data_IF_667211506207
#
_entry.id   IF_667211506207
#
_cell.length_a   1.000
_cell.length_b   1.000
_cell.length_c   1.000
_cell.angle_alpha   90.00
_cell.angle_beta   90.00
_cell.angle_gamma   90.00
#
_symmetry.space_group_name_H-M   'P 1'
#
loop_
_entity.id
_entity.type
_entity.pdbx_description
1 polymer ?
#
# COMPACT_ATOMS: atom_id res chain seq x y z
N UNK A 1 14.99 13.34 8.04
CA UNK A 1 14.50 12.61 6.79
C UNK A 1 13.67 12.65 5.99
N UNK A 2 14.31 13.13 4.50
CA UNK A 2 13.03 13.33 3.64
C UNK A 2 12.05 12.71 2.89
N UNK A 3 10.86 13.58 3.14
CA UNK A 3 9.47 12.42 2.74
C UNK A 3 9.83 11.85 1.93
N UNK A 4 10.45 12.07 0.38
CA UNK A 4 10.95 10.69 -0.09
C UNK A 4 11.44 9.44 0.16
N UNK A 5 12.42 9.42 1.05
CA UNK A 5 13.16 8.13 1.76
C UNK A 5 11.53 7.56 3.03
N UNK A 6 11.12 8.40 3.30
CA UNK A 6 9.74 7.74 4.09
C UNK A 6 8.52 6.87 2.98
N UNK A 7 8.76 7.42 2.08
CA UNK A 7 7.69 7.38 0.98
C UNK A 7 8.40 6.17 0.63
N UNK A 8 9.40 5.52 0.16
CA UNK A 8 10.14 4.62 -0.78
C UNK A 8 10.62 3.69 0.45
N UNK A 9 10.88 3.53 1.38
CA UNK A 9 10.83 2.72 3.12
C UNK A 9 9.18 2.13 3.08
N UNK A 10 8.40 3.13 2.95
CA UNK A 10 6.80 2.05 3.15
C UNK A 10 6.57 1.63 1.92
N UNK A 11 6.50 1.68 0.96
CA UNK A 11 6.53 1.30 -0.29
C UNK A 11 7.30 -0.24 -0.31
N UNK A 12 8.48 -0.32 -0.24
CA UNK A 12 9.11 -1.42 -0.41
C UNK A 12 8.71 -2.65 0.91
N UNK A 13 7.89 -1.77 1.96
CA UNK A 13 7.60 -2.39 3.21
C UNK A 13 6.40 -3.32 2.59
N UNK A 14 5.15 -2.27 2.14
CA UNK A 14 4.00 -2.83 1.67
C UNK A 14 4.44 -4.29 0.66
N UNK A 15 5.88 -4.62 -0.27
CA UNK A 15 5.86 -5.36 -1.04
C UNK A 15 6.60 -6.67 -0.37
N UNK A 16 7.31 -6.40 1.12
CA UNK A 16 7.37 -7.17 1.20
C UNK A 16 6.46 -8.39 2.48
N UNK A 17 5.44 -7.34 2.78
CA UNK A 17 4.67 -7.50 3.45
C UNK A 17 3.26 -8.45 2.75
N UNK A 18 3.49 -7.84 1.76
CA UNK A 18 2.65 -8.96 0.60
C UNK A 18 3.01 -10.33 0.19
N UNK A 19 4.30 -10.06 0.06
CA UNK A 19 5.10 -11.08 0.04
C UNK A 19 4.90 -11.99 1.15
N UNK A 20 5.17 -11.91 2.45
CA UNK A 20 4.82 -12.81 2.91
C UNK A 20 3.36 -13.24 3.45
N UNK A 21 2.73 -12.26 3.17
CA UNK A 21 1.26 -12.58 3.12
C UNK A 21 1.12 -13.92 2.07
N UNK A 22 1.67 -13.92 0.97
CA UNK A 22 1.30 -15.03 -0.10
C UNK A 22 2.04 -16.60 0.61
N UNK A 23 3.19 -16.07 1.17
CA UNK A 23 3.92 -17.44 1.57
C UNK A 23 3.20 -18.07 2.64
N UNK A 24 2.27 -17.07 3.79
CA UNK A 24 1.81 -17.59 4.97
C UNK A 24 0.85 -18.09 4.77
N UNK A 25 -0.26 -17.59 3.97
CA UNK A 25 -1.63 -17.37 4.18
C UNK A 25 -1.97 -18.84 4.04
N UNK A 26 -1.81 -19.47 3.50
CA UNK A 26 -2.22 -20.95 3.61
C UNK A 26 -1.26 -22.01 4.97
N UNK A 27 -0.77 -21.40 5.93
CA UNK A 27 -0.35 -22.12 6.57
C UNK A 27 -0.82 -21.85 7.98
N UNK A 28 -0.91 -20.95 8.53
CA UNK A 28 -1.87 -19.47 9.74
C UNK A 28 -3.04 -18.82 9.18
N UNK A 29 -3.53 -19.03 10.09
CA UNK A 29 -5.38 -18.58 10.37
C UNK A 29 -5.26 -16.93 10.84
N UNK A 30 -4.41 -16.79 11.45
CA UNK A 30 -4.23 -15.56 11.73
C UNK A 30 -3.18 -14.28 11.21
N UNK A 31 -1.70 -15.05 10.85
CA UNK A 31 -0.55 -14.22 10.34
C UNK A 31 -1.06 -13.39 9.39
N UNK A 32 -1.30 -14.64 8.21
CA UNK A 32 -1.52 -13.74 6.84
C UNK A 32 -2.86 -12.53 7.40
N UNK A 33 -3.62 -12.06 8.29
CA UNK A 33 -4.16 -11.58 7.83
C UNK A 33 -3.93 -10.29 8.51
N UNK A 34 -3.08 -10.59 9.42
CA UNK A 34 -2.19 -9.63 10.14
C UNK A 34 -1.14 -8.90 9.52
N UNK A 35 -0.44 -9.76 8.50
CA UNK A 35 0.82 -9.35 7.45
C UNK A 35 -0.28 -8.67 6.11
N UNK A 36 -1.00 -8.88 5.50
CA UNK A 36 -2.19 -8.03 4.90
C UNK A 36 -2.57 -6.95 5.32
N UNK A 37 -3.02 -6.64 6.88
CA UNK A 37 -3.25 -5.58 7.59
C UNK A 37 -2.27 -4.59 7.62
N UNK A 38 -1.26 -4.91 7.99
CA UNK A 38 0.38 -4.58 7.86
C UNK A 38 0.77 -3.65 6.79
N UNK A 39 0.23 -4.69 5.58
CA UNK A 39 0.62 -4.17 4.26
C UNK A 39 -0.37 -3.08 3.93
N UNK A 40 -1.47 -3.38 3.87
CA UNK A 40 -1.89 -1.61 3.69
C UNK A 40 -1.73 -0.49 4.58
N UNK A 41 -1.30 -1.27 5.58
CA UNK A 41 -0.83 0.56 6.92
C UNK A 41 0.00 0.72 6.42
N UNK A 42 0.99 0.27 5.73
CA UNK A 42 2.58 0.68 4.83
C UNK A 42 2.21 1.54 3.56
N UNK A 43 1.30 0.79 2.99
CA UNK A 43 0.53 1.71 1.32
C UNK A 43 0.18 3.11 1.75
N UNK A 44 -0.83 2.94 2.92
CA UNK A 44 -1.60 4.16 3.06
C UNK A 44 -0.64 5.18 3.86
N UNK A 45 0.05 4.84 4.52
CA UNK A 45 1.35 5.60 5.15
C UNK A 45 2.16 6.21 3.49
N UNK A 46 2.66 5.17 3.16
CA UNK A 46 3.02 5.69 1.39
C UNK A 46 2.31 6.82 0.97
N UNK A 47 1.12 6.79 0.95
CA UNK A 47 0.23 7.24 -0.04
C UNK A 47 0.36 8.86 0.56
N UNK A 48 0.34 8.99 2.08
CA UNK A 48 0.14 10.02 2.74
C UNK A 48 1.74 10.78 2.54
N UNK A 49 2.39 10.25 2.37
CA UNK A 49 3.92 10.43 2.51
C UNK A 49 4.08 11.07 1.22
N UNK A 50 3.62 10.30 0.03
CA UNK A 50 3.58 11.28 -1.60
C UNK A 50 2.44 12.32 -1.46
N UNK A 51 1.39 12.23 -1.04
CA UNK A 51 0.52 13.94 -1.05
C UNK A 51 1.01 14.80 -0.61
N UNK A 52 2.26 14.57 1.02
CA UNK A 52 3.13 15.81 1.20
C UNK A 52 4.20 16.10 0.67
N UNK A 53 4.97 15.40 -0.34
CA UNK A 53 5.73 15.39 -1.05
C UNK A 53 4.67 16.12 -1.95
N UNK A 54 4.31 15.79 -3.15
CA UNK A 54 3.61 15.81 -4.77
C UNK A 54 2.07 15.85 -4.11
N UNK A 55 1.55 16.97 -3.70
CA UNK A 55 -0.08 16.98 -3.75
C UNK A 55 -0.78 16.36 -5.20
N UNK A 56 -0.31 16.87 -6.47
CA UNK A 56 -0.54 17.08 -7.45
C UNK A 56 -0.89 15.51 -7.79
N UNK A 57 0.63 14.68 -8.23
CA UNK A 57 0.69 13.56 -8.46
C UNK A 57 0.19 12.73 -7.48
N UNK A 58 -0.35 12.64 -6.26
CA UNK A 58 -0.80 11.56 -5.09
C UNK A 58 -2.56 11.76 -5.90
N UNK A 59 -3.07 13.34 -6.34
CA UNK A 59 -4.22 12.91 -6.77
C UNK A 59 -4.99 12.66 -8.11
N UNK A 60 -3.61 12.85 -8.59
CA UNK A 60 -3.92 11.51 -9.83
C UNK A 60 -4.06 10.06 -9.90
N UNK A 61 -3.18 9.35 -8.46
CA UNK A 61 -2.79 8.23 -8.15
C UNK A 61 -4.19 8.00 -7.38
N UNK A 62 -4.87 8.40 -6.97
CA UNK A 62 -6.05 8.29 -5.95
C UNK A 62 -7.33 8.32 -6.72
N UNK A 63 -7.38 9.18 -8.10
CA UNK A 63 -8.29 9.61 -9.17
C UNK A 63 -8.45 8.21 -9.89
N UNK A 64 -6.95 7.69 -10.17
CA UNK A 64 -7.00 6.82 -11.30
C UNK A 64 -7.66 5.24 -10.76
N UNK A 65 -6.98 5.01 -9.24
CA UNK A 65 -7.46 4.21 -8.18
C UNK A 65 -8.93 3.92 -7.73
N UNK A 66 -9.43 5.15 -7.85
CA UNK A 66 -10.97 5.63 -7.75
C UNK A 66 -11.71 5.30 -8.92
N UNK A 67 -11.37 5.56 -10.00
CA UNK A 67 -11.95 5.16 -11.13
C UNK A 67 -11.98 3.66 -11.50
N UNK A 68 -10.88 2.98 -11.15
CA UNK A 68 -10.48 1.35 -11.68
C UNK A 68 -11.20 0.52 -10.38
N UNK A 69 -11.33 1.01 -9.01
CA UNK A 69 -12.48 0.34 -8.00
C UNK A 69 -14.02 1.01 -8.75
N UNK A 70 -14.24 1.71 -9.30
CA UNK A 70 -15.30 2.05 -9.95
C UNK A 70 -15.93 1.18 -11.40
N UNK A 71 -14.87 0.78 -11.78
CA UNK A 71 -15.61 0.37 -13.03
C UNK A 71 -16.46 -1.41 -12.48
N UNK A 72 -17.53 -1.39 -13.54
CA UNK A 72 -18.29 -2.54 -13.19
C UNK A 72 -16.79 -3.54 -13.20
N UNK A 73 -16.69 -4.30 -12.17
CA UNK A 73 -15.68 -5.26 -11.90
C UNK A 73 -16.72 -6.38 -12.77
N UNK A 74 -16.73 -6.89 -13.73
CA UNK A 74 -17.41 -8.33 -14.53
C UNK A 74 -17.25 -9.23 -13.81
#
# INVERSE_FOLDING_TARGET
>A
MNYVYRMILSFLLTGLFLYLVITVFYQTIWEGPLFLAFSFFSLIYGCVMLYKWKPKVAKIVFECVGNFLSLPWS
#
